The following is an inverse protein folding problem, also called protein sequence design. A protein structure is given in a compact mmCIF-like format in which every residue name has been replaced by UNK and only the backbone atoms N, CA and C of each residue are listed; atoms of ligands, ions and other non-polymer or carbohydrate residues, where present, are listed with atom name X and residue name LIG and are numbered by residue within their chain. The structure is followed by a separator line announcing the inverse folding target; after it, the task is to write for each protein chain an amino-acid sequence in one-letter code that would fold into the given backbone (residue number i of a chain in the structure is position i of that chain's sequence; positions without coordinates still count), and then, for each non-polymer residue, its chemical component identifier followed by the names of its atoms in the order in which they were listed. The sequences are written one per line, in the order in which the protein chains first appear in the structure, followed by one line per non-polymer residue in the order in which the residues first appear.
data_IF_295942611878
#
_entry.id   IF_295942611878
#
_cell.length_a   1.000
_cell.length_b   1.000
_cell.length_c   1.000
_cell.angle_alpha   90.00
_cell.angle_beta   90.00
_cell.angle_gamma   90.00
#
_symmetry.space_group_name_H-M   'P 1'
#
loop_
_entity.id
_entity.type
_entity.pdbx_description
1 polymer ?
#
# COMPACT_ATOMS: atom_id res chain seq x y z
N UNK A 1 4.27 -1.62 17.19
CA UNK A 1 3.43 -2.46 16.69
C UNK A 1 4.53 -3.30 15.81
N UNK A 2 3.37 -4.82 15.71
CA UNK A 2 4.20 -5.46 14.65
C UNK A 2 2.91 -5.97 13.75
N UNK A 3 2.78 -5.47 12.80
CA UNK A 3 1.64 -5.30 11.92
C UNK A 3 2.10 -6.68 10.51
N UNK A 4 0.95 -7.52 10.54
CA UNK A 4 1.30 -8.88 9.56
C UNK A 4 0.85 -8.65 8.09
N UNK A 5 1.70 -8.51 7.45
CA UNK A 5 1.60 -8.27 6.27
C UNK A 5 0.54 -9.13 4.87
N UNK A 6 -0.61 -9.32 4.41
CA UNK A 6 -1.02 -9.62 4.06
C UNK A 6 -1.08 -9.31 2.53
N UNK A 7 -1.31 -10.07 1.45
CA UNK A 7 -1.12 -9.44 -0.34
C UNK A 7 -2.67 -9.94 -0.37
N UNK A 8 -3.49 -9.12 -0.86
CA UNK A 8 -4.15 -9.83 -1.72
C UNK A 8 -4.08 -10.63 -3.30
N UNK A 9 -5.14 -11.02 -3.72
CA UNK A 9 -4.71 -11.88 -4.73
C UNK A 9 -4.70 -10.89 -6.19
N UNK A 10 -5.55 -10.05 -5.76
CA UNK A 10 -6.11 -8.58 -6.69
C UNK A 10 -4.37 -7.93 -7.38
N UNK A 11 -3.74 -7.36 -5.80
CA UNK A 11 -2.38 -7.01 -5.53
C UNK A 11 -1.22 -7.43 -6.03
N UNK A 12 -1.30 -8.93 -6.28
CA UNK A 12 -0.11 -9.85 -6.48
C UNK A 12 -0.04 -9.82 -8.33
N UNK A 13 -1.30 -9.75 -8.80
CA UNK A 13 -1.90 -9.59 -10.29
C UNK A 13 -1.28 -8.48 -10.88
N UNK A 14 -1.64 -7.28 -9.81
CA UNK A 14 -1.26 -5.84 -10.08
C UNK A 14 0.15 -5.55 -9.95
N UNK A 15 1.14 -6.45 -9.16
CA UNK A 15 2.46 -6.22 -8.81
C UNK A 15 3.19 -6.59 -9.97
N UNK A 16 2.77 -7.93 -10.15
CA UNK A 16 3.34 -8.58 -11.79
C UNK A 16 2.92 -7.62 -12.56
N UNK A 17 2.22 -6.93 -13.15
CA UNK A 17 2.21 -5.94 -14.58
C UNK A 17 3.23 -4.77 -14.55
N UNK A 18 3.87 -4.75 -13.48
CA UNK A 18 4.88 -3.54 -13.44
C UNK A 18 5.86 -3.50 -14.41
N UNK A 19 6.55 -2.37 -14.77
CA UNK A 19 7.77 -2.82 -15.28
C UNK A 19 8.82 -2.86 -14.73
N UNK A 20 10.15 -3.20 -15.16
CA UNK A 20 11.12 -3.71 -13.88
C UNK A 20 11.69 -2.50 -13.06
N UNK A 21 11.03 -1.40 -13.64
CA UNK A 21 11.35 -0.10 -13.25
C UNK A 21 10.98 0.35 -12.38
N UNK A 22 9.63 0.23 -12.49
CA UNK A 22 8.25 0.28 -11.50
C UNK A 22 8.41 -0.72 -10.03
N UNK A 23 8.98 -1.70 -10.18
CA UNK A 23 9.04 -3.02 -9.65
C UNK A 23 10.43 -3.12 -8.49
N UNK A 24 11.21 -2.61 -9.19
CA UNK A 24 12.56 -1.40 -7.88
C UNK A 24 11.74 -0.59 -7.34
N UNK A 25 11.27 0.66 -7.57
CA UNK A 25 10.72 2.00 -6.98
C UNK A 25 9.55 1.00 -6.05
N UNK A 26 9.11 0.12 -6.10
CA UNK A 26 7.88 -0.49 -5.14
C UNK A 26 8.70 -1.40 -3.77
N UNK A 27 9.61 -1.98 -4.90
CA UNK A 27 10.25 -3.16 -3.63
C UNK A 27 11.17 -2.01 -2.75
N UNK A 28 11.40 -0.69 -3.12
CA UNK A 28 11.77 0.28 -1.49
C UNK A 28 10.71 0.45 -0.90
N UNK A 29 9.89 1.23 -1.63
CA UNK A 29 8.55 0.92 -0.86
C UNK A 29 8.06 0.28 0.21
N UNK A 30 7.93 -1.19 -0.39
CA UNK A 30 7.60 -1.77 0.42
C UNK A 30 8.35 -2.09 1.71
N UNK A 31 9.72 -2.17 1.36
CA UNK A 31 10.76 -2.42 2.96
C UNK A 31 10.22 -1.34 4.23
N UNK A 32 9.96 -0.35 3.40
CA UNK A 32 9.01 0.87 4.31
C UNK A 32 8.48 0.32 5.06
N UNK A 33 6.70 0.22 4.43
CA UNK A 33 5.98 -0.41 4.42
C UNK A 33 5.36 -1.41 5.50
N UNK A 34 6.51 -2.40 5.51
CA UNK A 34 6.42 -3.64 6.20
C UNK A 34 7.36 -3.15 7.45
N UNK A 35 8.12 -2.40 7.71
CA UNK A 35 8.15 -1.71 8.84
C UNK A 35 6.86 -0.62 9.86
N UNK A 36 6.47 0.29 9.05
CA UNK A 36 5.77 1.10 9.02
C UNK A 36 4.77 1.02 8.17
N UNK A 37 3.54 1.04 8.30
CA UNK A 37 2.70 1.35 6.75
C UNK A 37 2.25 2.57 6.99
N UNK A 38 2.54 3.50 8.17
CA UNK A 38 2.15 4.80 8.00
C UNK A 38 3.45 5.60 8.10
N UNK A 39 4.36 5.24 7.78
CA UNK A 39 5.92 6.57 7.37
C UNK A 39 5.54 7.73 6.74
N UNK A 40 5.75 8.49 6.87
CA UNK A 40 5.90 9.89 6.46
C UNK A 40 6.29 9.68 4.62
N UNK A 41 7.38 8.86 4.82
CA UNK A 41 8.21 8.60 3.36
C UNK A 41 7.15 8.28 2.40
N UNK A 42 5.95 7.46 2.51
CA UNK A 42 5.07 6.79 1.75
C UNK A 42 3.81 7.72 1.60
N UNK A 43 3.91 8.47 2.04
CA UNK A 43 2.39 9.50 1.86
C UNK A 43 1.74 9.04 2.54
N UNK A 44 1.08 8.68 3.17
CA UNK A 44 0.10 8.04 4.21
C UNK A 44 -1.51 9.01 3.91
N UNK A 45 -2.26 8.34 2.99
CA UNK A 45 -3.62 9.15 3.39
C UNK A 45 -4.56 8.46 3.24
N UNK A 46 -5.80 8.61 4.30
CA UNK A 46 -6.61 8.24 4.26
C UNK A 46 -8.14 8.38 3.05
N UNK A 47 -8.43 7.58 2.32
CA UNK A 47 -9.34 7.39 1.25
C UNK A 47 -10.55 7.69 1.77
N UNK A 48 -11.87 8.69 1.91
CA UNK A 48 -12.77 8.95 2.59
C UNK A 48 -13.74 7.97 2.34
N UNK A 49 -13.97 8.33 0.74
CA UNK A 49 -15.34 7.43 -0.12
C UNK A 49 -14.76 6.18 0.10
N UNK A 50 -13.73 5.88 -0.19
CA UNK A 50 -13.92 4.13 0.12
C UNK A 50 -13.83 3.59 1.46
N UNK A 51 -13.47 4.35 2.43
CA UNK A 51 -13.84 4.06 4.36
C UNK A 51 -14.48 4.06 3.79
N UNK A 52 -16.29 5.04 3.65
CA UNK A 52 -17.27 4.92 3.93
C UNK A 52 -17.95 3.54 3.32
N UNK A 53 -17.36 3.72 1.83
CA UNK A 53 -18.12 2.19 1.21
C UNK A 53 -18.26 0.99 1.58
N UNK A 54 -16.66 0.47 2.54
CA UNK A 54 -16.10 -0.87 2.66
C UNK A 54 -16.49 -0.90 4.11
N UNK A 55 -17.01 0.13 5.15
CA UNK A 55 -17.21 0.29 6.58
C UNK A 55 -15.87 0.33 7.22
N UNK A 56 -14.72 0.40 6.08
CA UNK A 56 -13.30 0.05 6.94
C UNK A 56 -12.42 1.17 6.64
N UNK A 57 -11.37 1.52 7.80
CA UNK A 57 -10.53 2.84 7.38
C UNK A 57 -9.78 2.29 6.65
N UNK A 58 -9.30 2.77 5.01
CA UNK A 58 -8.60 2.73 4.04
C UNK A 58 -7.90 3.78 3.98
N UNK A 59 -6.54 3.24 3.57
CA UNK A 59 -5.40 4.29 3.41
C UNK A 59 -4.90 3.78 1.93
N UNK A 60 -4.47 5.22 1.37
CA UNK A 60 -3.06 4.76 0.11
C UNK A 60 -1.75 5.26 0.59
N UNK A 61 -0.61 4.71 0.20
CA UNK A 61 0.68 4.99 0.09
C UNK A 61 1.14 4.81 -1.43
N UNK A 62 2.51 6.07 -1.48
CA UNK A 62 3.10 6.05 -2.90
C UNK A 62 4.37 5.27 -2.60
N UNK A 63 4.04 3.76 -3.77
CA UNK A 63 5.36 3.23 -3.98
C UNK A 63 5.81 3.48 -5.06
N UNK A 64 5.69 3.78 -5.57
CA UNK A 64 6.44 4.70 -7.01
C UNK A 64 5.93 6.06 -7.41
N UNK A 65 6.21 6.90 -8.59
CA UNK A 65 6.42 8.57 -9.11
C UNK A 65 4.82 8.70 -9.24
N UNK A 66 3.98 7.73 -9.80
CA UNK A 66 2.22 7.32 -10.46
C UNK A 66 1.53 6.09 -9.41
N UNK A 67 2.40 5.58 -8.55
CA UNK A 67 1.55 3.97 -8.16
C UNK A 67 1.71 4.41 -6.58
N UNK A 68 0.55 3.92 -6.69
CA UNK A 68 -0.47 4.28 -5.20
C UNK A 68 -1.21 2.41 -4.71
N UNK A 69 -0.50 2.21 -3.54
CA UNK A 69 -1.14 1.19 -3.03
C UNK A 69 -1.96 1.29 -1.67
N UNK A 70 -3.48 0.38 -2.18
CA UNK A 70 -4.22 0.74 -1.05
C UNK A 70 -4.22 -0.33 0.14
N UNK A 71 -4.26 -0.37 1.30
CA UNK A 71 -4.56 -1.13 2.38
C UNK A 71 -5.55 -0.77 3.20
N UNK A 72 -5.92 -1.71 4.60
CA UNK A 72 -6.79 -1.31 5.24
C UNK A 72 -5.92 -2.06 6.55
N UNK A 73 -5.97 -2.01 8.12
CA UNK A 73 -5.49 -2.29 9.10
C UNK A 73 -6.97 -3.28 9.25
N UNK A 74 -6.45 -4.63 9.65
CA UNK A 74 -7.65 -5.37 10.26
C UNK A 74 -6.96 -5.51 12.09
N UNK A 75 -7.91 -5.36 12.85
CA UNK A 75 -8.08 -5.39 14.34
C UNK A 75 -8.02 -6.32 15.17
#
# INVERSE_FOLDING_TARGET
MKYRFRAAKSFRRALAKLTPEQRRSAAAAFKIFKQNPFDPRLRPHKIHKLSALYGKTIHAVEIGANLRAVFYIEG
#
